data_IF_155919771336
#
_entry.id   IF_155919771336
#
_cell.length_a   1.000
_cell.length_b   1.000
_cell.length_c   1.000
_cell.angle_alpha   90.00
_cell.angle_beta   90.00
_cell.angle_gamma   90.00
#
_symmetry.space_group_name_H-M   'P 1'
#
loop_
_entity.id
_entity.type
_entity.pdbx_description
1 polymer ?
#
# COMPACT_ATOMS: atom_id res chain seq x y z
N UNK A 1 1.91 4.59 -6.95
CA UNK A 1 2.19 4.40 -5.54
C UNK A 1 2.87 5.91 -4.99
N UNK A 2 2.89 6.96 -4.20
CA UNK A 2 3.72 7.73 -4.12
C UNK A 2 5.17 7.63 -4.05
N UNK A 3 5.53 8.77 -4.32
CA UNK A 3 7.38 8.69 -4.25
C UNK A 3 7.43 8.83 -2.83
N UNK A 4 8.71 8.70 -2.35
CA UNK A 4 9.41 9.28 -1.00
C UNK A 4 9.03 11.29 -1.20
N UNK A 5 9.10 11.27 -2.18
CA UNK A 5 9.23 13.09 -1.95
C UNK A 5 7.59 13.71 -1.13
N UNK A 6 6.71 12.90 -2.72
CA UNK A 6 5.42 13.41 -2.39
C UNK A 6 4.99 12.66 -1.32
N UNK A 7 5.32 11.56 -0.53
CA UNK A 7 4.35 10.72 0.33
C UNK A 7 5.18 11.53 1.40
N UNK A 8 6.10 11.75 2.17
CA UNK A 8 6.79 13.29 2.73
C UNK A 8 5.81 14.69 2.91
N UNK A 9 5.58 15.24 2.29
CA UNK A 9 4.78 16.09 1.91
C UNK A 9 3.13 16.11 2.33
N UNK A 10 2.50 15.04 1.57
CA UNK A 10 1.20 14.22 2.37
C UNK A 10 1.30 14.29 3.81
N UNK A 11 1.76 13.37 4.07
CA UNK A 11 2.07 12.88 5.63
C UNK A 11 2.73 14.04 6.31
N UNK A 12 3.26 15.29 6.76
CA UNK A 12 3.53 15.97 7.31
C UNK A 12 2.28 16.79 7.08
N UNK A 13 1.67 16.91 6.01
CA UNK A 13 0.66 17.70 6.46
C UNK A 13 0.67 18.85 5.31
N UNK A 14 1.55 18.89 4.59
CA UNK A 14 2.34 20.03 3.51
C UNK A 14 1.48 20.57 2.38
N UNK A 15 0.66 19.45 2.04
CA UNK A 15 -0.39 19.34 0.81
C UNK A 15 -1.43 18.46 1.36
N UNK A 16 -2.86 18.13 0.88
CA UNK A 16 -3.48 17.49 0.34
C UNK A 16 -3.07 16.30 0.24
N UNK A 17 -4.11 15.51 1.28
CA UNK A 17 -3.92 13.74 0.44
C UNK A 17 -5.54 13.70 -0.12
N UNK A 18 -5.21 14.13 -1.17
CA UNK A 18 -6.23 13.69 -2.79
C UNK A 18 -5.75 13.14 -3.37
N UNK A 19 -6.14 11.79 -3.40
CA UNK A 19 -6.06 10.68 -4.07
C UNK A 19 -7.46 10.72 -5.06
N UNK A 20 -7.56 10.71 -6.23
CA UNK A 20 -8.41 10.59 -7.29
C UNK A 20 -8.70 9.17 -7.26
N UNK A 21 -9.82 8.81 -6.69
CA UNK A 21 -10.33 7.67 -7.51
C UNK A 21 -10.91 7.05 -8.59
N UNK A 22 -10.63 6.04 -9.05
CA UNK A 22 -11.34 5.62 -10.19
C UNK A 22 -11.67 4.09 -10.33
N UNK A 23 -12.11 4.17 -11.68
CA UNK A 23 -12.88 3.08 -11.90
C UNK A 23 -12.45 1.37 -11.35
N UNK A 24 -10.89 1.64 -11.84
CA UNK A 24 -10.61 -0.20 -11.67
C UNK A 24 -10.45 0.20 -9.85
N UNK A 25 -10.35 1.19 -9.12
CA UNK A 25 -10.43 1.29 -7.38
C UNK A 25 -12.21 1.22 -7.02
N UNK A 26 -12.56 1.71 -7.13
CA UNK A 26 -14.26 1.37 -7.12
C UNK A 26 -14.70 0.15 -7.79
N UNK A 27 -14.53 -0.42 -8.53
CA UNK A 27 -14.63 -1.73 -8.79
C UNK A 27 -14.24 -2.88 -7.75
N UNK A 28 -12.95 -2.63 -7.83
CA UNK A 28 -12.02 -3.44 -6.36
C UNK A 28 -12.82 -3.41 -5.41
N UNK A 29 -13.11 -2.24 -4.91
CA UNK A 29 -14.41 -1.87 -3.40
C UNK A 29 -14.90 -3.10 -3.47
N UNK A 30 -16.07 -2.71 -4.81
CA UNK A 30 -17.37 -3.47 -5.25
C UNK A 30 -17.53 -4.90 -4.93
N UNK A 31 -16.30 -5.65 -5.24
CA UNK A 31 -16.11 -7.10 -5.19
C UNK A 31 -15.78 -7.51 -4.29
N UNK A 32 -15.42 -6.68 -3.29
CA UNK A 32 -14.35 -7.49 -2.26
C UNK A 32 -15.99 -8.46 -1.94
N UNK A 33 -16.59 -8.04 -1.03
CA UNK A 33 -17.65 -8.49 -0.38
C UNK A 33 -18.46 -9.85 -0.78
N UNK A 34 -18.31 -10.03 -2.11
CA UNK A 34 -18.59 -10.98 -2.86
C UNK A 34 -17.36 -12.23 -3.09
N UNK A 35 -16.59 -11.71 -3.31
CA UNK A 35 -15.33 -12.33 -2.93
C UNK A 35 -14.67 -13.02 -1.63
N UNK A 36 -15.00 -12.25 -0.62
CA UNK A 36 -14.98 -12.73 0.63
C UNK A 36 -16.18 -13.58 1.21
N UNK A 37 -17.02 -13.63 0.57
CA UNK A 37 -18.58 -14.81 1.17
C UNK A 37 -18.22 -16.17 0.25
N UNK A 38 -17.74 -15.95 -1.05
CA UNK A 38 -17.09 -17.19 -1.80
C UNK A 38 -15.62 -17.84 -1.48
N UNK A 39 -15.17 -17.11 -0.47
CA UNK A 39 -13.56 -17.66 -0.07
C UNK A 39 -14.20 -18.31 1.15
N UNK A 40 -15.25 -17.62 2.42
CA UNK A 40 -15.67 -18.09 3.09
C UNK A 40 -16.54 -19.58 2.85
N UNK A 41 -17.42 -19.40 1.96
CA UNK A 41 -18.23 -20.76 1.49
C UNK A 41 -17.13 -21.66 1.58
N UNK A 42 -16.17 -21.70 0.48
CA UNK A 42 -15.73 -22.88 0.09
C UNK A 42 -14.12 -23.34 0.71
N UNK A 43 -13.56 -22.18 1.38
CA UNK A 43 -13.49 -22.79 3.07
C UNK A 43 -13.76 -23.13 4.52
N UNK A 44 -15.13 -23.20 4.30
CA UNK A 44 -15.65 -23.05 5.46
C UNK A 44 -15.31 -21.90 7.06
N UNK A 45 -15.01 -20.89 6.40
CA UNK A 45 -14.40 -20.19 7.09
C UNK A 45 -15.41 -19.34 7.72
N UNK A 46 -15.57 -18.60 8.97
CA UNK A 46 -16.49 -17.63 9.18
C UNK A 46 -15.70 -15.97 8.77
N UNK A 47 -16.22 -15.39 7.90
CA UNK A 47 -15.31 -14.14 7.43
C UNK A 47 -16.39 -12.70 7.95
N UNK A 48 -15.90 -11.75 7.94
CA UNK A 48 -16.00 -10.74 8.60
C UNK A 48 -16.06 -9.49 8.49
N UNK A 49 -15.92 -8.71 8.23
CA UNK A 49 -15.69 -7.02 7.21
C UNK A 49 -15.02 -6.15 8.62
N UNK A 50 -13.76 -5.79 8.33
CA UNK A 50 -13.11 -5.00 9.06
C UNK A 50 -13.42 -4.13 8.48
N UNK A 51 -13.92 -3.00 9.93
CA UNK A 51 -14.15 -1.50 9.61
C UNK A 51 -13.49 -0.81 10.55
N UNK A 52 -12.79 -1.80 11.34
CA UNK A 52 -11.13 -1.06 12.38
C UNK A 52 -10.23 -0.74 11.78
N UNK A 53 -9.90 0.41 11.84
CA UNK A 53 -8.44 0.97 11.88
C UNK A 53 -7.46 0.72 12.71
N UNK A 54 -6.76 -0.10 12.65
CA UNK A 54 -5.81 -0.18 13.65
C UNK A 54 -4.46 0.40 13.42
N UNK A 55 -3.92 1.20 14.84
CA UNK A 55 -2.87 1.75 14.78
C UNK A 55 -1.82 1.86 16.36
N UNK A 56 -0.54 2.30 15.83
CA UNK A 56 0.48 2.63 16.75
C UNK A 56 0.71 3.94 16.64
N UNK A 57 0.54 4.36 17.95
CA UNK A 57 0.52 6.10 17.74
C UNK A 57 1.75 6.63 18.15
N UNK A 58 2.20 6.21 19.02
CA UNK A 58 3.65 6.26 19.33
C UNK A 58 4.73 6.21 18.04
N UNK A 59 4.62 4.91 17.06
CA UNK A 59 5.01 5.22 15.79
C UNK A 59 4.36 5.86 14.64
N UNK A 60 3.34 6.60 14.86
CA UNK A 60 2.65 6.77 14.09
C UNK A 60 2.30 6.29 12.75
N UNK A 61 2.00 4.81 12.81
CA UNK A 61 1.64 3.70 12.17
C UNK A 61 0.43 2.99 11.85
N UNK A 62 -0.08 3.36 10.76
CA UNK A 62 -1.50 2.79 11.13
C UNK A 62 -1.85 1.74 9.99
N UNK A 63 -2.82 0.76 9.76
CA UNK A 63 -3.93 0.14 8.45
C UNK A 63 -4.96 0.11 8.77
N UNK A 64 -5.82 0.31 7.55
CA UNK A 64 -7.32 -0.33 7.48
C UNK A 64 -6.97 -1.74 6.98
N UNK A 65 -7.98 -2.54 7.07
CA UNK A 65 -8.08 -4.20 6.92
C UNK A 65 -9.67 -4.58 5.83
N UNK A 66 -9.12 -5.56 5.51
CA UNK A 66 -10.74 -5.86 4.36
C UNK A 66 -11.26 -6.52 5.27
N UNK A 67 -10.98 -7.68 6.10
CA UNK A 67 -11.26 -8.53 6.38
C UNK A 67 -10.86 -9.63 7.69
N UNK A 68 -11.56 -9.68 8.68
CA UNK A 68 -11.44 -11.08 9.50
C UNK A 68 -11.68 -12.18 8.81
N UNK A 69 -11.09 -13.35 9.18
CA UNK A 69 -11.39 -14.70 8.65
C UNK A 69 -11.20 -15.29 10.17
N UNK A 70 -12.30 -16.22 10.53
CA UNK A 70 -11.43 -17.22 11.41
C UNK A 70 -11.77 -18.87 10.76
N UNK A 71 -10.80 -19.06 10.68
CA UNK A 71 -10.35 -20.48 9.81
C UNK A 71 -10.17 -21.54 11.38
N UNK A 72 -11.08 -22.77 11.13
CA UNK A 72 -11.04 -23.62 11.99
C UNK A 72 -9.82 -24.47 12.66
N UNK A 73 -9.06 -24.16 11.79
CA UNK A 73 -7.46 -24.92 12.03
C UNK A 73 -6.48 -23.92 12.67
N UNK A 74 -6.75 -22.92 12.14
CA UNK A 74 -5.48 -21.47 12.30
C UNK A 74 -6.04 -20.74 13.72
N UNK A 75 -7.58 -20.57 13.89
CA UNK A 75 -7.95 -19.47 14.05
C UNK A 75 -8.19 -18.01 13.41
N UNK A 76 -8.16 -17.04 14.22
CA UNK A 76 -8.17 -15.72 13.92
C UNK A 76 -7.24 -15.02 13.06
N UNK A 77 -7.76 -14.70 11.59
CA UNK A 77 -6.47 -14.30 10.69
C UNK A 77 -7.29 -13.28 9.72
N UNK A 78 -6.45 -12.32 9.13
CA UNK A 78 -6.34 -10.72 8.04
C UNK A 78 -6.92 -11.89 6.84
N UNK A 79 -7.56 -10.83 6.27
CA UNK A 79 -7.67 -11.55 4.76
C UNK A 79 -7.59 -9.91 3.68
N UNK A 80 -6.80 -10.44 3.10
CA UNK A 80 -6.53 -8.78 2.64
C UNK A 80 -7.30 -9.44 0.54
N UNK A 81 -8.05 -8.83 0.20
CA UNK A 81 -8.63 -8.99 -1.37
C UNK A 81 -7.72 -8.14 -2.32
N UNK A 82 -7.38 -8.89 -3.20
CA UNK A 82 -7.41 -8.63 -4.68
C UNK A 82 -7.82 -8.72 -5.70
N UNK A 83 -8.23 -8.01 -6.75
CA UNK A 83 -8.62 -7.95 -8.16
C UNK A 83 -7.65 -8.17 -9.08
N UNK A 84 -7.23 -9.12 -9.69
CA UNK A 84 -6.14 -8.81 -10.64
C UNK A 84 -6.34 -9.47 -11.94
N UNK A 85 -5.67 -8.55 -12.88
CA UNK A 85 -6.04 -9.44 -14.19
C UNK A 85 -4.95 -9.95 -14.41
N UNK A 86 -5.77 -11.06 -15.65
CA UNK A 86 -4.73 -12.58 -15.59
C UNK A 86 -2.98 -12.48 -16.19
N UNK A 87 -3.14 -11.10 -16.86
CA UNK A 87 -1.59 -11.04 -17.79
C UNK A 87 -0.83 -10.62 -16.53
N UNK A 88 -1.36 -9.51 -15.36
CA UNK A 88 -0.67 -8.71 -14.59
C UNK A 88 -0.13 -9.99 -13.54
N UNK A 89 -1.35 -11.08 -13.24
CA UNK A 89 -1.41 -12.27 -12.51
C UNK A 89 0.10 -13.51 -13.01
N UNK A 90 0.05 -13.75 -14.21
CA UNK A 90 1.14 -14.47 -14.90
C UNK A 90 2.33 -13.87 -14.31
N UNK A 91 2.80 -12.48 -14.71
CA UNK A 91 4.31 -11.60 -14.87
C UNK A 91 4.31 -11.36 -13.46
N UNK A 92 3.78 -11.26 -12.53
CA UNK A 92 3.83 -10.64 -11.57
C UNK A 92 3.81 -11.26 -9.59
N UNK A 93 2.50 -12.61 -10.24
CA UNK A 93 2.17 -13.23 -9.33
C UNK A 93 2.18 -14.62 -9.08
N UNK A 94 3.70 -15.16 -9.68
CA UNK A 94 3.97 -16.48 -9.97
C UNK A 94 5.82 -16.09 -9.49
N UNK A 95 6.16 -16.97 -8.85
CA UNK A 95 7.22 -17.90 -8.32
C UNK A 95 7.53 -18.54 -8.10
N UNK A 96 8.62 -19.49 -8.41
CA UNK A 96 8.96 -21.15 -8.86
C UNK A 96 7.57 -21.56 -9.00
N UNK A 97 6.62 -21.36 -10.21
CA UNK A 97 5.61 -21.97 -11.07
C UNK A 97 4.46 -21.84 -9.54
N UNK A 98 4.29 -21.08 -8.23
CA UNK A 98 3.70 -21.17 -7.29
C UNK A 98 3.20 -19.64 -7.52
N UNK A 99 2.00 -19.54 -6.25
CA UNK A 99 1.30 -18.25 -6.16
C UNK A 99 1.99 -17.44 -5.43
N UNK A 100 2.67 -16.23 -5.42
CA UNK A 100 3.53 -15.13 -4.98
C UNK A 100 2.77 -14.01 -4.96
N UNK A 101 2.91 -13.12 -4.14
CA UNK A 101 1.93 -11.98 -4.26
C UNK A 101 3.44 -10.85 -4.47
N UNK A 102 3.55 -9.62 -5.12
CA UNK A 102 4.41 -8.80 -5.66
C UNK A 102 5.01 -8.16 -3.67
N UNK A 103 5.97 -7.72 -4.37
CA UNK A 103 6.72 -7.75 -2.92
C UNK A 103 5.72 -6.87 -2.56
N UNK A 104 5.19 -5.28 -2.98
CA UNK A 104 4.62 -4.69 -2.28
C UNK A 104 3.06 -4.88 -1.81
N UNK A 105 2.62 -5.90 -2.09
CA UNK A 105 1.60 -6.47 -1.30
C UNK A 105 1.75 -7.26 -0.16
N UNK A 106 2.60 -7.80 -0.29
CA UNK A 106 3.68 -8.64 0.76
C UNK A 106 3.83 -7.43 1.91
N UNK A 107 4.70 -6.63 1.58
CA UNK A 107 5.00 -5.56 2.64
C UNK A 107 3.94 -5.05 3.46
N UNK A 108 2.46 -4.84 2.29
CA UNK A 108 1.44 -4.72 2.94
C UNK A 108 1.30 -5.06 4.12
N UNK A 109 1.11 -6.47 3.48
CA UNK A 109 0.12 -7.50 4.44
C UNK A 109 0.77 -7.36 5.66
N UNK A 110 2.21 -7.62 5.43
CA UNK A 110 2.85 -7.63 6.33
C UNK A 110 3.16 -6.67 7.56
N UNK A 111 2.95 -5.18 7.18
CA UNK A 111 2.43 -4.45 7.89
C UNK A 111 1.06 -4.29 8.24
N UNK A 112 0.29 -4.96 8.08
CA UNK A 112 -1.14 -5.07 8.36
C UNK A 112 -0.84 -6.09 9.74
N UNK A 113 -0.80 -7.02 9.72
CA UNK A 113 -0.09 -8.52 10.98
C UNK A 113 1.19 -7.65 11.81
N UNK A 114 1.87 -6.44 11.20
CA UNK A 114 2.91 -6.37 12.85
C UNK A 114 1.82 -5.20 13.28
N UNK A 115 0.77 -4.87 12.94
CA UNK A 115 -0.56 -3.67 14.11
C UNK A 115 -1.36 -4.59 14.75
N UNK A 116 -2.17 -5.82 13.93
CA UNK A 116 -2.96 -6.60 14.25
C UNK A 116 -2.37 -8.03 14.93
N UNK A 117 -0.85 -7.83 15.35
CA UNK A 117 -0.51 -9.17 16.01
C UNK A 117 -0.77 -8.79 17.81
N UNK A 118 -0.87 -7.68 17.99
CA UNK A 118 -1.18 -7.06 19.64
C UNK A 118 -2.81 -7.73 19.64
N UNK A 119 -3.66 -7.82 18.95
CA UNK A 119 -4.95 -8.18 18.76
C UNK A 119 -5.36 -9.85 18.59
N UNK A 120 -4.15 -10.38 18.57
CA UNK A 120 -4.45 -11.93 18.77
C UNK A 120 -4.30 -12.07 17.06
N UNK A 121 -3.90 -11.70 16.00
CA UNK A 121 -3.98 -12.08 14.23
C UNK A 121 -2.42 -12.58 14.17
N UNK A 122 -2.34 -13.71 13.98
CA UNK A 122 -0.92 -13.95 13.92
C UNK A 122 -0.40 -14.59 12.43
N UNK A 123 -1.57 -14.61 11.54
CA UNK A 123 -1.66 -15.33 10.05
C UNK A 123 -2.58 -14.61 9.75
N UNK A 124 -2.26 -14.46 8.05
CA UNK A 124 -3.39 -13.69 7.16
C UNK A 124 -3.29 -14.57 5.88
N UNK A 125 -4.27 -14.12 5.07
CA UNK A 125 -4.36 -14.97 3.66
C UNK A 125 -4.87 -13.30 2.95
N UNK A 126 -3.93 -13.31 1.94
CA UNK A 126 -4.00 -12.42 0.05
C UNK A 126 -4.58 -13.30 -0.83
N UNK A 127 -5.84 -13.10 -0.82
CA UNK A 127 -6.76 -13.61 -1.83
C UNK A 127 -6.83 -13.21 -3.09
N UNK A 128 -6.01 -13.60 -4.11
CA UNK A 128 -6.19 -12.62 -5.43
C UNK A 128 -7.40 -13.50 -6.54
N UNK A 129 -8.23 -13.02 -6.62
CA UNK A 129 -9.04 -13.13 -7.62
C UNK A 129 -8.84 -12.32 -9.00
N UNK A 130 -8.45 -13.59 -9.82
CA UNK A 130 -8.20 -13.38 -11.31
C UNK A 130 -8.38 -13.40 -12.11
N UNK A 131 -8.71 -12.48 -12.88
CA UNK A 131 -9.46 -12.84 -14.33
C UNK A 131 -11.42 -12.79 -13.83
N UNK A 132 -11.38 -12.08 -12.72
CA UNK A 132 -12.87 -12.71 -12.25
C UNK A 132 -13.06 -13.87 -12.10
N UNK A 133 -12.31 -14.96 -12.24
CA UNK A 133 -13.23 -16.33 -12.27
C UNK A 133 -12.05 -17.37 -11.53
N UNK A 134 -11.37 -16.88 -10.79
CA UNK A 134 -10.08 -18.07 -10.19
C UNK A 134 -9.49 -17.40 -9.13
N UNK A 135 -9.92 -17.98 -7.70
CA UNK A 135 -9.10 -17.17 -6.24
C UNK A 135 -7.92 -18.22 -6.59
N UNK A 136 -6.99 -17.43 -5.90
CA UNK A 136 -5.49 -17.69 -5.45
C UNK A 136 -5.67 -17.45 -4.04
N UNK A 137 -5.23 -18.15 -2.84
CA UNK A 137 -4.66 -17.98 -1.55
C UNK A 137 -3.33 -17.90 -1.13
N UNK A 138 -2.90 -16.92 -0.95
CA UNK A 138 -1.48 -17.03 0.03
C UNK A 138 -1.43 -17.20 0.57
N UNK A 139 -0.99 -17.41 1.70
CA UNK A 139 -1.23 -17.88 3.33
C UNK A 139 -0.06 -17.02 3.81
N UNK A 140 0.11 -16.51 4.66
CA UNK A 140 1.24 -15.49 5.77
C UNK A 140 1.20 -15.75 6.98
N UNK A 141 1.90 -15.79 7.70
CA UNK A 141 2.65 -15.62 9.07
C UNK A 141 3.22 -14.58 9.16
N UNK A 142 2.85 -13.84 10.35
CA UNK A 142 3.19 -12.73 10.73
C UNK A 142 5.00 -12.76 10.58
N UNK A 143 6.05 -12.41 10.37
CA UNK A 143 7.31 -11.96 10.26
C UNK A 143 7.92 -11.25 10.72
N UNK A 144 8.50 -11.62 12.12
CA UNK A 144 8.86 -10.75 13.35
C UNK A 144 10.09 -9.55 12.74
N UNK A 145 11.01 -10.27 11.54
CA UNK A 145 12.12 -9.84 11.09
C UNK A 145 11.68 -8.47 9.82
N UNK A 146 10.66 -8.95 9.26
CA UNK A 146 9.86 -7.87 8.06
C UNK A 146 9.42 -7.08 9.31
N UNK A 147 8.61 -7.52 10.13
CA UNK A 147 7.82 -6.15 10.95
C UNK A 147 8.63 -5.43 11.54
N UNK A 148 9.95 -5.46 12.43
CA UNK A 148 10.42 -4.86 12.94
C UNK A 148 11.41 -4.28 11.78
N UNK A 149 11.96 -4.49 10.42
CA UNK A 149 12.69 -3.32 9.28
C UNK A 149 10.98 -2.36 9.15
N UNK A 150 9.98 -2.67 8.81
CA UNK A 150 8.73 -2.07 8.74
C UNK A 150 8.85 -1.08 9.84
N UNK A 151 8.88 -1.52 10.89
CA UNK A 151 9.02 -0.23 12.30
C UNK A 151 9.84 0.85 12.09
N UNK A 152 11.08 0.14 11.68
CA UNK A 152 12.15 1.31 12.00
C UNK A 152 12.46 1.81 10.66
N UNK A 153 11.24 1.49 9.51
CA UNK A 153 11.84 2.19 8.09
C UNK A 153 10.44 3.91 8.74
N UNK A 154 9.41 3.20 9.43
CA UNK A 154 8.49 4.41 9.67
C UNK A 154 9.11 5.28 10.38
N UNK A 155 9.77 5.06 11.94
CA UNK A 155 10.43 5.76 12.87
C UNK A 155 11.40 6.81 12.01
N UNK A 156 12.35 6.03 10.74
CA UNK A 156 12.92 7.26 10.32
C UNK A 156 12.52 7.94 9.79
N UNK A 157 11.49 7.55 8.95
CA UNK A 157 10.62 8.77 8.19
C UNK A 157 10.15 9.87 9.04
N UNK A 158 9.85 9.03 9.98
CA UNK A 158 9.29 10.57 11.42
C UNK A 158 10.36 11.54 11.63
N UNK A 159 11.81 10.60 11.84
CA UNK A 159 12.76 11.57 12.32
C UNK A 159 13.32 12.43 11.32
N UNK A 160 12.88 12.35 9.99
CA UNK A 160 13.18 13.40 8.65
C UNK A 160 12.24 15.03 8.59
N UNK A 161 13.32 16.01 8.94
CA UNK A 161 12.94 16.97 9.45
C UNK A 161 13.16 17.79 7.72
N UNK A 162 13.06 17.48 6.82
CA UNK A 162 13.20 17.86 5.50
C UNK A 162 12.64 17.01 4.43
N UNK A 163 12.24 16.93 3.47
CA UNK A 163 11.78 15.99 1.92
C UNK A 163 13.34 15.33 1.96
N UNK A 164 12.73 14.21 1.17
CA UNK A 164 14.26 13.85 0.55
C UNK A 164 14.29 14.22 -0.88
N UNK A 165 15.15 13.79 -1.37
CA UNK A 165 15.47 14.51 -3.02
C UNK A 165 14.47 14.36 -3.78
N UNK A 166 13.61 15.07 -4.52
CA UNK A 166 12.81 14.17 -5.75
C UNK A 166 13.58 13.66 -6.67
N UNK A 167 12.67 12.43 -7.14
CA UNK A 167 12.67 12.01 -8.76
C UNK A 167 12.32 12.99 -9.62
N UNK A 168 13.27 14.09 -10.40
CA UNK A 168 12.05 14.70 -10.98
C UNK A 168 11.47 14.48 -12.44
N UNK A 169 11.68 12.90 -12.45
CA UNK A 169 10.62 12.25 -13.77
C UNK A 169 9.66 12.10 -13.26
N UNK A 170 9.56 11.04 -11.79
CA UNK A 170 8.48 10.22 -11.00
C UNK A 170 7.83 11.41 -10.67
N UNK A 171 8.41 12.68 -9.99
CA UNK A 171 7.61 13.87 -9.05
C UNK A 171 7.30 15.04 -9.90
N UNK A 172 7.59 15.19 -11.42
CA UNK A 172 7.18 16.07 -12.15
C UNK A 172 5.62 16.67 -12.11
N UNK A 173 4.99 15.69 -12.21
CA UNK A 173 3.28 15.91 -11.89
C UNK A 173 3.02 16.73 -10.60
N UNK A 174 3.55 15.98 -9.37
CA UNK A 174 3.58 16.44 -8.00
C UNK A 174 4.07 17.70 -8.02
N UNK A 175 5.24 18.48 -8.26
CA UNK A 175 6.27 19.28 -8.58
C UNK A 175 5.66 20.69 -9.07
N UNK A 176 5.26 20.07 -9.85
CA UNK A 176 4.42 21.09 -10.28
C UNK A 176 2.98 21.57 -10.50
N UNK A 177 2.00 20.98 -9.54
CA UNK A 177 1.41 21.14 -8.27
C UNK A 177 1.98 22.18 -7.04
N UNK A 178 2.97 21.67 -7.04
CA UNK A 178 3.35 22.00 -5.54
C UNK A 178 4.02 23.41 -5.63
N UNK A 179 4.36 23.98 -6.96
CA UNK A 179 4.94 25.24 -6.75
C UNK A 179 4.29 25.49 -8.29
N UNK A 180 2.78 25.73 -8.45
CA UNK A 180 2.33 26.40 -9.38
C UNK A 180 2.17 27.90 -9.33
N UNK A 181 2.57 28.63 -8.70
CA UNK A 181 2.43 30.34 -8.19
C UNK A 181 4.17 29.92 -7.87
N UNK A 182 4.72 31.49 -8.73
CA UNK A 182 5.90 31.89 -8.46
C UNK A 182 5.65 32.92 -6.81
N UNK A 183 6.81 32.92 -6.12
CA UNK A 183 6.50 33.29 -5.27
C UNK A 183 7.46 35.06 -5.04
N UNK A 184 6.86 36.58 -5.81
CA UNK A 184 7.46 37.95 -5.38
C UNK A 184 8.07 37.86 -5.33
N UNK A 185 9.34 38.11 -5.34
CA UNK A 185 10.54 38.82 -5.32
C UNK A 185 12.07 37.53 -5.56
N UNK A 186 10.99 36.09 -5.94
CA UNK A 186 11.39 34.97 -6.21
C UNK A 186 12.60 34.91 -7.51
N UNK A 187 14.07 35.45 -7.84
CA UNK A 187 14.38 34.88 -8.74
C UNK A 187 15.31 34.04 -9.14
N UNK A 188 15.43 32.88 -10.03
CA UNK A 188 16.53 32.14 -10.15
C UNK A 188 17.44 32.73 -11.16
N UNK A 189 18.82 32.69 -10.91
CA UNK A 189 19.60 33.23 -11.86
C UNK A 189 20.10 31.65 -12.92
N UNK A 190 19.43 31.87 -13.74
CA UNK A 190 20.31 30.71 -14.91
C UNK A 190 21.05 30.99 -15.99
N UNK A 191 21.73 32.19 -16.33
CA UNK A 191 22.94 32.39 -17.08
C UNK A 191 23.57 31.18 -17.18
N UNK A 192 24.27 30.68 -16.22
CA UNK A 192 25.55 29.55 -16.04
C UNK A 192 24.75 28.31 -16.50
N UNK A 193 23.25 28.37 -16.92
CA UNK A 193 23.08 26.60 -17.05
C UNK A 193 23.37 26.83 -18.12
N UNK A 194 23.66 25.49 -18.16
CA UNK A 194 23.86 24.77 -19.98
C UNK A 194 22.75 24.66 -20.47
N UNK A 195 21.66 24.00 -19.55
CA UNK A 195 20.35 23.48 -20.00
C UNK A 195 19.36 24.29 -20.45
N UNK A 196 19.28 25.25 -19.25
CA UNK A 196 18.98 26.57 -19.64
C UNK A 196 18.86 27.34 -21.18
N UNK A 197 20.34 27.67 -21.30
CA UNK A 197 21.15 28.07 -22.41
C UNK A 197 20.69 27.39 -23.83
N UNK A 198 20.58 25.35 -23.76
CA UNK A 198 20.35 25.17 -24.71
C UNK A 198 18.54 25.26 -25.07
N UNK A 199 17.44 25.81 -24.01
CA UNK A 199 16.17 25.95 -24.40
C UNK A 199 15.64 27.29 -24.26
N UNK A 200 16.45 28.00 -24.52
CA UNK A 200 16.19 29.96 -25.15
C UNK A 200 16.82 29.59 -26.51
#
# INVERSE_FOLDING_TARGET
YSTPFELYHIKHGLVDDVFPDNERMAWGRRLQDSIAVGIGFDNKWKVRRMDEYMRDPVLRMGSSYDFEVNCPVRGKGVLEIKNVDSLIYRNEWIDGGQPEAPAHIEIQHQHQLELARHHGYTWGCIAALVGGNTVKLIFREHDANVGAAIRAKVADFWKQTEPPAPDYQADAEFISKLYQYAEPGKVIDLSTSDKATKLA
#
